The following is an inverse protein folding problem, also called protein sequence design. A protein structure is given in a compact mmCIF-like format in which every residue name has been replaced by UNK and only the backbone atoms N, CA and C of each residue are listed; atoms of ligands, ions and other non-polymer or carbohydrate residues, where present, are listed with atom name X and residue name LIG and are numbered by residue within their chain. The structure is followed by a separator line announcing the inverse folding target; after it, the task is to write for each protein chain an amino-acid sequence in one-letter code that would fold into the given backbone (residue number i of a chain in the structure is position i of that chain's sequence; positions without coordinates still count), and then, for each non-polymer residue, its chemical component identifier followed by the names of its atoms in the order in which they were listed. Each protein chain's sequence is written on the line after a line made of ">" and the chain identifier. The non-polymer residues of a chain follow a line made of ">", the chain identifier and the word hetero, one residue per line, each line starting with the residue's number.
data_IF_157818640121
#
_entry.id   IF_157818640121
#
_cell.length_a   1.000
_cell.length_b   1.000
_cell.length_c   1.000
_cell.angle_alpha   90.00
_cell.angle_beta   90.00
_cell.angle_gamma   90.00
#
_symmetry.space_group_name_H-M   'P 1'
#
loop_
_entity.id
_entity.type
_entity.pdbx_description
1 polymer ?
#
# COMPACT_ATOMS: atom_id res chain seq x y z
N UNK A 1 -24.00 26.37 43.80
CA UNK A 1 -23.65 26.45 42.35
C UNK A 1 -22.64 25.02 42.67
N UNK A 2 -23.04 24.31 41.53
CA UNK A 2 -22.63 22.79 41.23
C UNK A 2 -21.63 22.95 40.23
N UNK A 3 -20.27 23.01 40.07
CA UNK A 3 -18.99 22.99 39.54
C UNK A 3 -18.99 21.63 38.53
N UNK A 4 -19.51 21.55 37.26
CA UNK A 4 -19.42 20.59 36.57
C UNK A 4 -17.97 20.31 35.62
N UNK A 5 -17.24 19.66 36.53
CA UNK A 5 -15.10 19.21 36.33
C UNK A 5 -15.77 18.02 34.39
N UNK A 6 -15.76 18.98 33.78
CA UNK A 6 -15.67 18.10 32.60
C UNK A 6 -14.20 17.12 32.25
N UNK A 7 -14.00 16.35 32.78
CA UNK A 7 -12.78 15.27 32.60
C UNK A 7 -13.27 14.96 30.89
N UNK A 8 -11.94 15.54 30.27
CA UNK A 8 -11.42 15.54 28.53
C UNK A 8 -10.98 14.02 28.62
N UNK A 9 -11.13 13.16 28.32
CA UNK A 9 -10.83 12.09 28.27
C UNK A 9 -10.01 12.23 26.99
N UNK A 10 -8.53 12.40 26.95
CA UNK A 10 -7.66 11.75 25.70
C UNK A 10 -7.86 10.73 25.65
N UNK A 11 -8.11 10.18 24.99
CA UNK A 11 -7.98 8.58 24.16
C UNK A 11 -6.92 8.65 23.66
N UNK A 12 -5.80 7.95 24.36
CA UNK A 12 -4.14 7.98 23.49
C UNK A 12 -4.97 6.89 22.92
N UNK A 13 -4.77 6.83 21.30
CA UNK A 13 -4.84 5.84 20.27
C UNK A 13 -3.22 4.81 20.43
N UNK A 14 -3.91 3.66 20.98
CA UNK A 14 -2.91 2.71 21.32
C UNK A 14 -2.15 2.14 19.94
N UNK A 15 -1.08 2.77 19.34
CA UNK A 15 -0.87 2.42 18.34
C UNK A 15 -0.21 0.93 17.76
N UNK A 16 -1.16 -0.19 17.16
CA UNK A 16 -0.45 -1.40 16.97
C UNK A 16 0.45 -1.17 16.82
N UNK A 17 1.27 -2.25 16.68
CA UNK A 17 2.47 -2.84 15.79
C UNK A 17 1.99 -3.01 14.35
N UNK A 18 3.01 -2.24 14.19
CA UNK A 18 3.29 -2.45 12.16
C UNK A 18 3.13 -3.71 11.51
N UNK A 19 2.35 -4.24 10.99
CA UNK A 19 2.22 -5.62 10.29
C UNK A 19 2.27 -5.01 8.84
N UNK A 20 3.41 -5.92 8.71
CA UNK A 20 4.34 -6.34 7.07
C UNK A 20 3.81 -6.76 6.06
N UNK A 21 2.88 -6.08 4.96
CA UNK A 21 2.75 -7.26 3.89
C UNK A 21 3.65 -7.53 3.07
N UNK A 22 4.16 -8.54 2.67
CA UNK A 22 4.87 -9.22 1.96
C UNK A 22 4.30 -10.01 1.14
N UNK A 23 5.14 -10.23 -0.21
CA UNK A 23 4.02 -10.51 -1.65
C UNK A 23 4.69 -12.39 -1.04
N UNK A 24 5.81 -13.03 -0.60
CA UNK A 24 5.87 -14.14 -0.48
C UNK A 24 5.32 -15.42 -0.51
N UNK A 25 4.42 -15.02 0.04
CA UNK A 25 3.22 -16.01 0.01
C UNK A 25 2.20 -16.61 -1.48
N UNK A 26 2.35 -15.59 -2.01
CA UNK A 26 1.08 -15.60 -3.46
C UNK A 26 1.90 -16.97 -3.67
N UNK A 27 0.88 -17.81 -4.63
CA UNK A 27 1.48 -18.55 -5.02
C UNK A 27 2.59 -18.62 -6.45
N UNK A 28 3.01 -19.12 -6.89
CA UNK A 28 4.07 -19.13 -8.59
C UNK A 28 3.29 -18.59 -9.03
N UNK A 29 3.04 -17.51 -10.45
CA UNK A 29 2.49 -17.05 -11.25
C UNK A 29 2.64 -18.25 -12.40
N UNK A 30 1.74 -17.86 -13.25
CA UNK A 30 1.44 -19.03 -14.17
C UNK A 30 2.00 -18.77 -15.82
N UNK A 31 0.87 -17.40 -15.97
CA UNK A 31 1.54 -16.11 -17.07
C UNK A 31 2.35 -16.36 -17.60
N UNK A 32 3.04 -17.13 -18.39
CA UNK A 32 4.36 -16.44 -19.19
C UNK A 32 3.89 -15.72 -20.32
N UNK A 33 5.47 -14.88 -20.09
CA UNK A 33 5.53 -13.51 -21.22
C UNK A 33 5.76 -14.30 -22.75
N UNK A 34 5.82 -14.06 -23.28
CA UNK A 34 5.81 -15.08 -24.92
C UNK A 34 6.72 -14.08 -25.73
N UNK A 35 6.93 -13.03 -25.41
CA UNK A 35 7.26 -11.57 -26.56
C UNK A 35 8.90 -11.73 -26.24
N UNK A 36 9.54 -11.87 -26.87
CA UNK A 36 10.69 -11.43 -27.00
C UNK A 36 11.23 -9.89 -26.63
N UNK A 37 12.21 -9.38 -26.15
CA UNK A 37 12.69 -9.79 -25.45
C UNK A 37 12.58 -10.42 -24.05
N UNK A 38 11.27 -10.64 -23.34
CA UNK A 38 10.86 -11.19 -22.44
C UNK A 38 10.21 -12.79 -22.13
N UNK A 39 10.63 -13.78 -22.66
CA UNK A 39 10.40 -15.02 -22.46
C UNK A 39 11.27 -15.46 -21.15
N UNK A 40 9.96 -15.86 -20.25
CA UNK A 40 10.66 -16.42 -19.21
C UNK A 40 10.15 -15.57 -18.23
N UNK A 41 9.39 -14.67 -18.30
CA UNK A 41 8.82 -13.77 -17.25
C UNK A 41 7.42 -13.87 -17.09
N UNK A 42 7.04 -14.45 -15.69
CA UNK A 42 5.94 -15.13 -15.21
C UNK A 42 5.64 -13.94 -14.08
N UNK A 43 3.54 -14.26 -14.38
CA UNK A 43 3.24 -12.81 -13.51
C UNK A 43 1.67 -13.68 -13.49
N UNK A 44 0.92 -13.48 -12.62
CA UNK A 44 -0.53 -13.33 -12.36
C UNK A 44 -1.12 -12.21 -11.78
N UNK A 45 -2.27 -12.16 -12.33
CA UNK A 45 -3.20 -11.12 -11.51
C UNK A 45 -3.08 -11.32 -10.06
N UNK A 46 -3.71 -9.43 -9.60
CA UNK A 46 -3.74 -9.84 -8.51
C UNK A 46 -5.50 -8.89 -8.07
N UNK A 47 -6.05 -9.59 -7.24
CA UNK A 47 -6.85 -9.07 -6.92
C UNK A 47 -7.19 -8.46 -5.27
N UNK A 48 -6.83 -9.11 -4.85
CA UNK A 48 -6.72 -9.48 -3.35
C UNK A 48 -5.87 -10.18 -2.64
N UNK A 49 -5.43 -9.47 -1.41
CA UNK A 49 -4.22 -10.11 -0.33
C UNK A 49 -3.72 -10.13 0.73
N UNK A 50 -3.79 -10.24 1.66
CA UNK A 50 -4.01 -9.95 2.94
C UNK A 50 -4.86 -9.31 3.77
N UNK A 51 -5.93 -9.21 3.32
CA UNK A 51 -7.17 -8.12 3.21
C UNK A 51 -7.23 -6.79 2.45
N UNK A 52 -6.04 -6.70 1.88
CA UNK A 52 -6.14 -5.53 0.65
C UNK A 52 -6.96 -5.76 -0.68
N UNK A 53 -7.60 -5.35 -0.89
CA UNK A 53 -8.28 -5.24 -2.87
C UNK A 53 -7.00 -3.89 -3.27
N UNK A 54 -6.42 -5.02 -4.06
CA UNK A 54 -6.23 -4.09 -5.53
C UNK A 54 -6.54 -3.89 -6.79
N UNK A 55 -7.00 -2.83 -7.21
CA UNK A 55 -7.34 -2.10 -8.02
C UNK A 55 -6.85 -1.35 -8.90
N UNK A 56 -7.47 -1.05 -10.85
CA UNK A 56 -6.76 0.26 -11.30
C UNK A 56 -7.95 0.97 -11.59
N UNK A 57 -7.49 2.21 -12.23
CA UNK A 57 -8.73 2.49 -12.86
C UNK A 57 -8.48 2.73 -14.42
N UNK A 58 -7.86 1.91 -15.10
CA UNK A 58 -7.24 0.78 -16.57
C UNK A 58 -8.56 -0.07 -16.14
N UNK A 59 -9.43 -0.14 -17.50
CA UNK A 59 -10.14 -1.26 -17.70
C UNK A 59 -9.33 -1.58 -19.19
N UNK A 60 -9.07 -2.92 -19.54
CA UNK A 60 -9.95 -3.79 -19.43
C UNK A 60 -10.00 -4.79 -17.80
N UNK A 61 -11.00 -5.63 -17.38
CA UNK A 61 -10.78 -6.06 -15.88
C UNK A 61 -9.97 -7.30 -15.92
N UNK A 62 -8.99 -7.60 -17.12
CA UNK A 62 -8.21 -7.88 -16.50
C UNK A 62 -6.24 -7.89 -16.33
N UNK A 63 -6.53 -6.45 -15.82
CA UNK A 63 -5.15 -6.07 -16.19
C UNK A 63 -5.21 -5.14 -14.83
N UNK A 64 -5.45 -5.61 -13.93
CA UNK A 64 -5.58 -4.41 -12.55
C UNK A 64 -3.70 -5.12 -11.78
N UNK A 65 -3.81 -5.35 -10.77
CA UNK A 65 -2.50 -4.98 -10.40
C UNK A 65 -1.73 -6.43 -10.46
N UNK A 66 -0.88 -7.11 -10.62
CA UNK A 66 -0.20 -8.06 -11.37
C UNK A 66 0.80 -8.04 -9.97
N UNK A 67 1.40 -9.41 -9.74
CA UNK A 67 2.70 -10.00 -8.94
C UNK A 67 3.58 -10.82 -9.96
N UNK A 68 5.09 -10.80 -9.81
CA UNK A 68 5.56 -11.66 -10.68
C UNK A 68 6.62 -12.53 -9.68
N UNK A 69 7.19 -13.44 -10.00
CA UNK A 69 8.59 -14.09 -9.41
C UNK A 69 9.60 -14.44 -10.14
N UNK A 70 10.75 -13.59 -9.54
CA UNK A 70 12.46 -13.89 -9.73
C UNK A 70 12.72 -15.31 -10.28
N UNK A 71 12.14 -16.22 -9.36
CA UNK A 71 12.80 -17.82 -9.94
C UNK A 71 12.68 -18.57 -11.24
N UNK A 72 11.68 -17.64 -11.95
CA UNK A 72 11.85 -18.44 -13.37
C UNK A 72 12.88 -18.21 -14.00
N UNK A 73 13.34 -16.64 -13.53
CA UNK A 73 15.06 -16.23 -14.49
C UNK A 73 14.32 -15.71 -15.59
N UNK A 74 14.27 -14.43 -15.73
CA UNK A 74 13.87 -13.74 -16.92
C UNK A 74 13.46 -11.94 -16.48
N UNK A 75 14.12 -11.99 -15.16
CA UNK A 75 14.03 -10.31 -15.09
C UNK A 75 14.39 -9.21 -15.88
N UNK A 76 13.65 -8.39 -16.34
CA UNK A 76 13.40 -7.48 -17.13
C UNK A 76 14.45 -6.37 -16.22
N UNK A 77 15.75 -5.65 -16.51
CA UNK A 77 16.40 -4.77 -15.28
C UNK A 77 15.06 -3.96 -14.87
N UNK A 78 15.43 -3.73 -13.58
CA UNK A 78 14.78 -2.58 -12.70
C UNK A 78 13.36 -3.45 -12.04
N UNK A 79 12.62 -4.68 -12.41
CA UNK A 79 11.91 -5.76 -12.01
C UNK A 79 12.64 -6.01 -10.86
N UNK A 80 13.81 -6.78 -11.12
CA UNK A 80 14.88 -7.67 -10.32
C UNK A 80 15.34 -6.77 -9.10
N UNK A 81 15.84 -5.45 -9.12
CA UNK A 81 15.62 -4.61 -7.86
C UNK A 81 14.51 -4.30 -7.18
N UNK A 82 13.82 -4.41 -7.70
CA UNK A 82 12.30 -3.90 -7.07
C UNK A 82 11.70 -5.00 -5.71
N UNK A 83 12.45 -6.37 -6.11
CA UNK A 83 12.18 -7.51 -5.19
C UNK A 83 13.01 -7.48 -3.39
N UNK A 84 12.18 -7.59 -2.74
CA UNK A 84 12.76 -8.45 -1.53
C UNK A 84 12.27 -9.98 -1.33
N UNK A 85 13.24 -10.64 -1.82
CA UNK A 85 12.68 -12.16 -1.42
C UNK A 85 12.12 -12.59 -3.02
N UNK A 86 11.53 -13.41 -3.33
CA UNK A 86 11.14 -14.05 -4.33
C UNK A 86 9.59 -13.73 -5.52
N UNK A 87 8.90 -12.54 -4.69
CA UNK A 87 7.99 -11.84 -5.53
C UNK A 87 7.18 -10.28 -4.65
N UNK A 88 7.38 -9.76 -5.89
CA UNK A 88 6.87 -7.95 -5.65
C UNK A 88 5.53 -7.90 -6.52
N UNK A 89 4.69 -6.85 -6.10
CA UNK A 89 3.48 -6.45 -7.45
C UNK A 89 4.28 -5.32 -8.11
N UNK A 90 3.46 -5.41 -9.54
CA UNK A 90 4.17 -4.27 -10.09
C UNK A 90 2.62 -4.13 -10.94
N UNK A 91 2.88 -2.73 -11.76
CA UNK A 91 2.10 -1.99 -12.22
C UNK A 91 1.72 -2.62 -14.09
N UNK A 92 0.88 -3.63 -14.70
CA UNK A 92 1.36 -4.04 -15.81
C UNK A 92 1.61 -3.11 -17.32
N UNK A 93 0.36 -2.14 -16.54
CA UNK A 93 0.39 -1.03 -17.89
C UNK A 93 0.44 0.02 -17.75
N UNK A 94 1.78 0.36 -17.09
CA UNK A 94 2.32 1.56 -16.46
C UNK A 94 1.51 2.29 -15.11
N UNK A 95 1.53 3.17 -14.35
CA UNK A 95 0.51 3.88 -13.32
C UNK A 95 1.01 5.27 -13.83
N UNK A 96 0.56 5.84 -15.03
CA UNK A 96 0.60 6.91 -14.86
C UNK A 96 -0.49 7.84 -14.11
N UNK A 97 -0.52 9.25 -13.73
CA UNK A 97 -1.56 9.62 -13.57
C UNK A 97 -3.10 9.77 -14.09
N UNK A 98 -3.57 8.86 -14.79
CA UNK A 98 -5.02 8.96 -15.56
C UNK A 98 -4.81 6.92 -15.49
N UNK A 99 -3.83 6.17 -15.13
CA UNK A 99 -3.98 4.74 -14.74
C UNK A 99 -3.58 4.79 -13.46
N UNK A 100 -4.33 5.04 -12.52
CA UNK A 100 -4.18 5.23 -10.92
C UNK A 100 -4.16 3.83 -10.61
N UNK A 101 -3.75 3.13 -10.17
CA UNK A 101 -3.30 2.06 -9.13
C UNK A 101 -4.18 2.44 -7.58
N UNK A 102 -4.67 1.16 -7.26
CA UNK A 102 -5.18 1.47 -5.68
C UNK A 102 -4.87 0.78 -5.18
N UNK A 103 -4.78 0.62 -3.82
CA UNK A 103 -4.77 -0.70 -2.67
C UNK A 103 -5.61 0.12 -1.39
N UNK A 104 -6.67 -0.67 -0.79
CA UNK A 104 -7.62 -0.43 -0.47
C UNK A 104 -7.67 -1.77 0.67
N UNK A 105 -8.63 -1.16 1.96
CA UNK A 105 -8.90 -2.32 3.02
C UNK A 105 -10.50 -1.74 3.46
N UNK A 106 -10.90 -2.74 4.01
CA UNK A 106 -12.40 -2.30 4.28
C UNK A 106 -12.85 -1.62 6.09
N UNK A 107 -11.43 -1.44 6.65
CA UNK A 107 -10.81 -0.76 7.75
C UNK A 107 -10.23 -0.05 7.40
N UNK A 108 -9.99 1.08 8.54
CA UNK A 108 -9.35 2.22 8.57
C UNK A 108 -7.46 1.66 9.14
N UNK A 109 -6.47 2.18 8.23
CA UNK A 109 -5.75 1.43 8.47
C UNK A 109 -4.60 2.86 8.38
N UNK A 110 -2.47 2.97 8.40
CA UNK A 110 -2.00 3.83 8.45
C UNK A 110 -1.30 3.34 7.53
N UNK A 111 -0.83 3.60 6.23
CA UNK A 111 0.32 3.27 5.44
C UNK A 111 1.60 3.81 6.20
N UNK A 112 2.65 2.67 7.00
CA UNK A 112 4.00 3.44 7.73
C UNK A 112 4.72 3.67 6.64
N UNK A 113 5.30 2.82 5.88
CA UNK A 113 5.88 2.66 4.67
C UNK A 113 5.27 1.73 3.51
N UNK A 114 6.13 2.00 1.87
CA UNK A 114 6.12 0.93 1.29
C UNK A 114 7.49 1.14 0.25
N UNK A 115 7.87 -0.17 0.07
CA UNK A 115 9.13 0.03 -1.10
C UNK A 115 8.57 -0.16 -2.61
N UNK A 116 9.45 0.64 -3.22
CA UNK A 116 8.91 1.30 -4.34
C UNK A 116 10.35 1.18 -5.83
N UNK A 117 9.65 0.73 -6.45
CA UNK A 117 10.97 0.57 -7.62
C UNK A 117 10.35 1.18 -8.74
N UNK A 118 11.21 2.41 -9.82
CA UNK A 118 10.96 3.21 -10.98
C UNK A 118 11.68 1.69 -11.67
N UNK A 119 10.63 1.03 -12.47
CA UNK A 119 11.34 -0.20 -13.52
C UNK A 119 11.74 0.29 -14.64
N UNK A 120 11.30 1.21 -15.35
CA UNK A 120 12.40 1.57 -16.94
C UNK A 120 13.53 2.89 -16.78
N UNK A 121 12.30 3.82 -16.71
CA UNK A 121 13.00 5.27 -16.16
C UNK A 121 12.91 5.85 -14.80
N UNK A 122 13.92 6.90 -14.89
CA UNK A 122 13.82 7.49 -13.05
C UNK A 122 12.57 8.49 -13.30
N UNK A 123 11.50 8.71 -12.60
CA UNK A 123 10.19 8.98 -12.42
C UNK A 123 10.16 9.77 -10.67
N UNK A 124 9.00 10.90 -10.91
CA UNK A 124 8.60 10.72 -9.39
C UNK A 124 7.32 9.90 -9.27
N UNK A 125 7.47 9.50 -8.05
CA UNK A 125 6.08 8.86 -7.98
C UNK A 125 5.08 9.65 -7.14
N UNK A 126 4.13 9.23 -7.08
CA UNK A 126 2.75 10.14 -6.13
C UNK A 126 2.46 9.24 -5.32
N UNK A 127 1.59 8.90 -4.35
CA UNK A 127 1.23 8.12 -3.11
C UNK A 127 0.05 9.40 -2.77
N UNK A 128 -1.31 8.94 -3.06
CA UNK A 128 -2.35 9.91 -2.52
C UNK A 128 -3.26 8.82 -1.55
N UNK A 129 -3.32 9.75 -0.03
CA UNK A 129 -4.32 8.97 0.63
C UNK A 129 -5.61 9.21 1.08
N UNK A 130 -6.74 8.41 0.68
CA UNK A 130 -7.91 8.78 1.19
C UNK A 130 -8.42 8.08 1.87
N UNK A 131 -9.54 8.53 2.81
CA UNK A 131 -10.81 8.35 3.55
C UNK A 131 -11.69 8.40 3.31
N UNK A 132 -12.58 6.99 3.25
CA UNK A 132 -14.16 6.98 2.14
C UNK A 132 -14.21 8.08 1.13
N UNK A 133 -13.53 7.74 0.85
CA UNK A 133 -13.31 8.77 -1.16
C UNK A 133 -12.74 10.25 -1.01
N UNK A 134 -12.39 10.89 0.70
CA UNK A 134 -11.66 12.25 0.68
C UNK A 134 -10.46 12.25 0.70
N UNK A 135 -9.60 13.25 0.28
CA UNK A 135 -8.13 13.03 0.05
C UNK A 135 -7.73 13.80 1.53
N UNK A 136 -6.51 12.47 1.94
CA UNK A 136 -5.86 13.09 3.78
C UNK A 136 -4.83 13.68 3.14
N UNK A 137 -4.05 13.26 2.17
CA UNK A 137 -1.94 13.00 2.11
C UNK A 137 -1.90 13.12 0.69
N UNK A 138 -1.01 14.04 0.28
CA UNK A 138 -0.22 13.58 -0.96
C UNK A 138 1.40 13.32 -0.63
N UNK A 139 2.14 12.15 -1.04
CA UNK A 139 3.36 11.95 -0.89
C UNK A 139 4.21 11.68 -2.01
N UNK A 140 5.28 12.73 -2.64
CA UNK A 140 5.64 13.08 -3.68
C UNK A 140 7.28 11.98 -3.24
N UNK A 141 7.78 11.59 -4.09
CA UNK A 141 9.50 11.02 -4.53
C UNK A 141 9.93 10.83 -5.67
N UNK A 142 11.41 11.41 -5.53
CA UNK A 142 11.80 11.06 -7.00
C UNK A 142 12.72 9.46 -7.01
N UNK A 143 12.14 8.44 -7.77
CA UNK A 143 13.11 7.36 -7.91
C UNK A 143 13.94 7.59 -8.97
N UNK A 144 15.08 6.86 -8.88
CA UNK A 144 16.12 6.10 -10.02
C UNK A 144 15.83 4.82 -9.83
N UNK A 145 15.83 4.97 -11.60
CA UNK A 145 15.72 3.58 -12.31
C UNK A 145 16.44 2.62 -11.70
N UNK A 146 15.53 1.12 -11.61
CA UNK A 146 16.05 0.11 -10.69
C UNK A 146 16.60 0.08 -9.65
N UNK A 147 16.00 1.44 -9.15
CA UNK A 147 16.95 1.08 -7.66
C UNK A 147 15.64 1.11 -6.61
N UNK A 148 15.39 0.69 -5.95
CA UNK A 148 14.25 -0.01 -4.84
C UNK A 148 14.76 1.26 -3.44
N UNK A 149 13.53 1.93 -3.20
CA UNK A 149 13.08 3.33 -2.23
C UNK A 149 12.61 2.49 -1.32
N UNK A 150 12.85 2.97 -0.14
CA UNK A 150 11.10 2.61 0.79
C UNK A 150 11.13 4.48 1.03
N UNK A 151 9.98 4.21 1.07
CA UNK A 151 9.27 5.33 1.62
C UNK A 151 8.23 5.32 2.80
N UNK A 152 9.00 6.47 3.44
CA UNK A 152 8.46 6.46 5.05
C UNK A 152 7.13 7.44 5.02
N UNK A 153 5.95 7.12 4.96
CA UNK A 153 5.06 7.46 5.15
C UNK A 153 4.50 8.28 6.60
N UNK A 154 4.63 7.69 7.41
CA UNK A 154 4.10 7.83 8.95
C UNK A 154 5.32 8.87 9.46
N UNK A 155 6.42 8.99 8.93
CA UNK A 155 7.47 9.50 9.42
C UNK A 155 7.05 11.55 9.08
N UNK A 156 6.18 11.63 7.48
CA UNK A 156 5.84 12.81 6.86
C UNK A 156 4.16 12.66 7.60
N UNK A 157 3.18 12.21 7.75
CA UNK A 157 1.86 12.29 8.03
C UNK A 157 1.61 10.97 9.34
N UNK A 158 1.89 12.03 10.49
CA UNK A 158 2.06 10.85 12.05
C UNK A 158 0.65 10.80 12.47
N UNK A 159 0.45 9.89 12.38
CA UNK A 159 -1.13 9.25 13.59
C UNK A 159 -2.22 9.93 12.66
N UNK A 160 -3.56 10.52 12.59
CA UNK A 160 -4.45 10.78 12.24
C UNK A 160 -4.37 11.06 11.09
N UNK A 161 -3.83 11.97 10.37
CA UNK A 161 -3.11 12.42 8.87
C UNK A 161 -3.21 11.34 8.32
N UNK A 162 -2.63 10.20 8.58
CA UNK A 162 -2.27 9.19 7.96
C UNK A 162 -3.69 8.45 8.05
N UNK A 163 -4.68 7.91 8.94
CA UNK A 163 -5.47 7.34 8.77
C UNK A 163 -6.99 7.16 7.31
N UNK A 164 -6.67 6.28 6.59
CA UNK A 164 -6.89 5.93 5.29
C UNK A 164 -7.55 4.71 4.79
N UNK A 165 -8.38 4.64 4.12
CA UNK A 165 -9.28 3.20 3.51
C UNK A 165 -8.37 3.09 2.35
N UNK A 166 -7.84 3.81 1.78
CA UNK A 166 -7.10 3.39 0.14
C UNK A 166 -6.25 4.47 -0.21
N UNK A 167 -5.16 3.90 -0.90
CA UNK A 167 -3.97 4.65 -1.46
C UNK A 167 -4.18 4.30 -3.11
N UNK A 168 -3.81 5.76 -3.60
CA UNK A 168 -3.53 5.78 -5.32
C UNK A 168 -1.82 6.06 -5.41
N UNK A 169 -1.28 5.22 -6.32
CA UNK A 169 -0.05 5.17 -6.33
C UNK A 169 -0.02 5.53 -8.24
N UNK A 170 0.98 6.52 -8.57
CA UNK A 170 1.40 6.78 -9.93
C UNK A 170 2.63 7.49 -9.82
N UNK A 171 3.17 7.07 -11.67
CA UNK A 171 4.27 7.90 -11.51
C UNK A 171 3.81 9.71 -12.51
N UNK A 172 4.23 10.32 -12.66
CA UNK A 172 3.98 11.75 -13.45
C UNK A 172 4.49 11.48 -14.66
N UNK A 173 5.50 10.80 -15.21
CA UNK A 173 5.64 10.00 -16.73
C UNK A 173 4.62 9.73 -17.11
N UNK A 174 4.07 10.31 -18.35
CA UNK A 174 2.78 10.33 -18.97
C UNK A 174 2.81 9.03 -20.07
N UNK A 175 4.01 8.43 -19.58
CA UNK A 175 4.06 7.72 -21.12
C UNK A 175 3.71 6.07 -20.48
N UNK A 176 2.98 4.96 -20.88
CA UNK A 176 2.20 4.05 -20.25
C UNK A 176 4.00 2.79 -20.21
N UNK A 177 4.61 3.12 -21.50
CA UNK A 177 5.60 2.32 -21.47
C UNK A 177 6.68 2.39 -20.05
N UNK A 178 6.76 3.66 -19.64
CA UNK A 178 7.35 4.44 -18.76
C UNK A 178 7.57 4.38 -17.59
N UNK A 179 6.20 4.37 -17.23
CA UNK A 179 5.82 4.31 -15.85
C UNK A 179 5.30 3.73 -14.57
N UNK A 180 6.17 2.31 -15.26
CA UNK A 180 6.01 0.99 -14.35
C UNK A 180 6.87 0.78 -13.31
N UNK A 181 5.98 0.67 -12.17
CA UNK A 181 6.31 0.55 -11.07
C UNK A 181 6.41 -1.01 -10.36
N UNK A 182 7.11 -1.33 -9.61
CA UNK A 182 7.19 -2.15 -8.60
C UNK A 182 7.43 -1.92 -7.13
N UNK A 183 6.38 -2.93 -6.63
CA UNK A 183 6.28 -2.51 -5.17
C UNK A 183 6.05 -3.38 -4.15
N UNK A 184 7.16 -3.32 -3.35
CA UNK A 184 7.44 -4.29 -2.05
C UNK A 184 7.24 -4.16 -0.90
N UNK A 185 7.23 -4.53 0.37
CA UNK A 185 7.21 -4.62 1.57
C UNK A 185 5.70 -3.09 2.04
N UNK A 186 4.67 -3.67 1.90
CA UNK A 186 3.93 -2.74 2.53
C UNK A 186 4.00 -2.72 4.64
N UNK A 187 4.39 -1.86 4.51
CA UNK A 187 4.45 -1.77 6.35
C UNK A 187 3.54 -0.93 6.41
N UNK A 188 1.94 -1.38 7.51
CA UNK A 188 0.45 -0.48 7.70
C UNK A 188 0.49 -1.32 9.22
N UNK A 189 -0.51 0.04 9.96
CA UNK A 189 -1.35 -0.38 10.93
C UNK A 189 -2.52 -0.37 11.42
N UNK A 190 -3.35 -1.12 11.23
CA UNK A 190 -4.85 -1.55 11.79
C UNK A 190 -5.26 -0.57 12.44
N UNK A 191 -6.42 0.28 12.22
CA UNK A 191 -6.76 1.56 13.30
C UNK A 191 -7.91 0.95 13.89
N UNK A 192 -8.30 0.55 15.23
CA UNK A 192 -9.41 -0.15 16.02
C UNK A 192 -10.47 1.10 15.29
N UNK A 193 -11.30 0.27 15.24
CA UNK A 193 -12.68 1.04 15.21
C UNK A 193 -13.43 1.51 16.38
N UNK A 194 -14.01 2.58 16.58
CA UNK A 194 -13.85 3.52 17.84
C UNK A 194 -15.22 2.52 18.39
N UNK A 195 -15.87 2.25 18.11
CA UNK A 195 -16.89 1.20 19.05
C UNK A 195 -15.64 0.09 20.44
N UNK A 196 -14.40 -0.14 19.43
CA UNK A 196 -13.87 -1.49 19.91
C UNK A 196 -13.18 0.01 21.28
N UNK A 197 -12.65 1.00 21.01
CA UNK A 197 -12.03 1.63 22.20
C UNK A 197 -13.10 2.20 23.33
N UNK A 198 -14.36 2.68 22.80
CA UNK A 198 -15.43 2.64 23.06
C UNK A 198 -15.72 1.60 24.59
N UNK A 199 -16.16 0.69 24.05
CA UNK A 199 -16.23 -0.72 25.02
C UNK A 199 -15.27 -1.08 25.74
N UNK A 200 -14.21 -0.90 25.17
CA UNK A 200 -12.92 -1.03 25.96
C UNK A 200 -12.74 -0.33 27.54
N UNK A 201 -13.33 1.22 27.25
CA UNK A 201 -13.01 2.40 28.05
C UNK A 201 -14.22 2.00 28.57
N UNK A 202 -15.69 1.48 28.76
CA UNK A 202 -16.75 0.85 29.44
C UNK A 202 -16.67 -0.22 30.61
N UNK A 203 -15.55 -1.35 29.80
CA UNK A 203 -15.52 -2.71 30.52
C UNK A 203 -14.14 -2.29 31.62
N UNK A 204 -13.53 -1.24 31.47
CA UNK A 204 -12.46 -0.77 32.46
C UNK A 204 -13.00 0.00 33.65
N UNK A 205 -14.19 0.71 33.49
CA UNK A 205 -14.70 1.91 34.65
C UNK A 205 -15.77 0.67 35.26
N UNK A 206 -16.28 -0.32 34.60
CA UNK A 206 -17.59 -1.37 35.58
C UNK A 206 -16.35 -2.30 36.59
N UNK A 207 -15.46 -2.63 35.99
CA UNK A 207 -14.66 -3.52 36.76
C UNK A 207 -14.22 -2.40 38.18
N UNK A 208 -13.74 -1.27 37.87
CA UNK A 208 -13.14 -0.58 39.19
C UNK A 208 -14.15 0.35 39.93
N UNK A 209 -15.55 0.05 39.68
CA UNK A 209 -16.81 0.06 40.47
C UNK A 209 -17.23 -1.27 41.63
N UNK A 210 -16.43 -2.63 41.27
CA UNK A 210 -16.80 -3.68 42.10
C UNK A 210 -15.19 -4.32 42.94
N UNK A 211 -14.67 -2.69 43.13
CA UNK A 211 -13.93 -2.98 44.58
C UNK A 211 -14.22 -1.77 45.17
#
# INVERSE_FOLDING_TARGET
>A
MKTLIATAFIATAAHGTGTLCTFENLPAPTTATTSPPNTGFYWDSLSSYEGFQFTSSYAPSNFQWAYYDLVGGGGWAGYDEGIVGDRALFTPWGADQGKNYRISRNELWMLNSIEVTAVWLSSTVVIEGYRYGEGVFTYTAQLTTAQRVKLNISSVYPGPLNNITEIKIYSTIPNSLSSHLAIDNIEYTVVPAPSALALLAVAGVTRRRRR
#
